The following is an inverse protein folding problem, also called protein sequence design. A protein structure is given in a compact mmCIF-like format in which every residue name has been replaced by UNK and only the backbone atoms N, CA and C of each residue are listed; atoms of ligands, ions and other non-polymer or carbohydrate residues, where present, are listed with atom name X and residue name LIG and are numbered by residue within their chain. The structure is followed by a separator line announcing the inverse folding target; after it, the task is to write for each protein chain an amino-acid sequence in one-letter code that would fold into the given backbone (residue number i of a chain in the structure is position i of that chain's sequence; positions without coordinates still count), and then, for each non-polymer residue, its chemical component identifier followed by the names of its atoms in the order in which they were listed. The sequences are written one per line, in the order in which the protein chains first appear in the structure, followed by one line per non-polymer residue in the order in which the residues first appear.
data_IF_770764459116
#
_entry.id   IF_770764459116
#
_cell.length_a   1.000
_cell.length_b   1.000
_cell.length_c   1.000
_cell.angle_alpha   90.00
_cell.angle_beta   90.00
_cell.angle_gamma   90.00
#
_symmetry.space_group_name_H-M   'P 1'
#
loop_
_entity.id
_entity.type
_entity.pdbx_description
1 polymer ?
#
# COMPACT_ATOMS: atom_id res chain seq x y z
N UNK A 1 -1.67 -3.56 -17.98
CA UNK A 1 -2.23 -4.00 -17.01
C UNK A 1 -2.58 -2.38 -16.04
N UNK A 2 -3.20 -2.22 -15.77
CA UNK A 2 -3.48 -0.90 -14.55
C UNK A 2 -3.55 -0.93 -13.55
N UNK A 3 -1.96 -0.34 -12.63
CA UNK A 3 -2.24 -0.94 -11.10
C UNK A 3 -2.67 0.58 -10.66
N UNK A 4 -3.40 0.90 -9.42
CA UNK A 4 -3.71 1.52 -8.62
C UNK A 4 -3.04 1.15 -6.98
N UNK A 5 -2.35 2.47 -6.67
CA UNK A 5 -1.70 2.27 -5.98
C UNK A 5 -2.24 3.26 -4.44
N UNK A 6 -2.30 2.54 -3.29
CA UNK A 6 -2.35 3.43 -2.27
C UNK A 6 -1.86 2.85 -1.10
N UNK A 7 -1.78 3.44 0.23
CA UNK A 7 -1.47 3.11 1.54
C UNK A 7 -1.91 3.52 2.49
N UNK A 8 -1.71 3.66 3.47
CA UNK A 8 -2.02 4.44 5.03
C UNK A 8 -3.45 4.54 5.36
N UNK A 9 -4.33 3.60 4.77
CA UNK A 9 -5.84 4.20 4.91
C UNK A 9 -6.14 4.26 6.85
N UNK A 10 -5.46 3.80 7.63
CA UNK A 10 -5.54 3.68 8.76
C UNK A 10 -7.01 3.48 9.69
N UNK A 11 -7.57 2.46 9.02
CA UNK A 11 -9.22 2.27 9.17
C UNK A 11 -10.31 3.40 9.20
N UNK A 12 -9.53 4.46 8.23
CA UNK A 12 -10.86 5.15 7.57
C UNK A 12 -11.83 4.96 6.65
N UNK A 13 -12.65 4.79 7.21
CA UNK A 13 -13.45 4.57 5.61
C UNK A 13 -14.17 5.77 4.85
N UNK A 14 -14.04 6.33 5.84
CA UNK A 14 -14.58 7.73 4.39
C UNK A 14 -13.35 7.92 3.54
N UNK A 15 -12.09 7.80 3.76
CA UNK A 15 -11.36 7.54 2.65
C UNK A 15 -10.92 6.68 1.99
N UNK A 16 -11.64 5.33 2.95
CA UNK A 16 -11.15 4.07 1.96
C UNK A 16 -12.40 4.29 0.67
N UNK A 17 -13.40 4.99 0.90
CA UNK A 17 -14.84 4.96 -0.09
C UNK A 17 -14.46 5.78 -0.86
N UNK A 18 -13.54 6.54 -0.57
CA UNK A 18 -12.93 7.46 -1.92
C UNK A 18 -11.87 7.48 -2.81
N UNK A 19 -10.88 6.48 -1.98
CA UNK A 19 -9.95 5.51 -2.79
C UNK A 19 -10.70 4.69 -3.92
N UNK A 20 -11.98 3.93 -3.34
CA UNK A 20 -12.95 2.89 -4.24
C UNK A 20 -12.96 3.99 -5.29
N UNK A 21 -14.03 4.82 -4.74
CA UNK A 21 -14.49 5.73 -6.32
C UNK A 21 -13.35 5.89 -7.43
N UNK A 22 -12.12 6.54 -6.98
CA UNK A 22 -11.12 7.04 -7.91
C UNK A 22 -10.52 5.74 -8.26
N UNK A 23 -10.52 4.65 -7.54
CA UNK A 23 -10.41 3.63 -8.56
C UNK A 23 -11.19 2.83 -9.59
N UNK A 24 -13.04 2.76 -9.14
CA UNK A 24 -13.28 2.55 -10.23
C UNK A 24 -13.23 3.86 -11.39
N UNK A 25 -12.97 5.38 -10.87
CA UNK A 25 -12.81 6.05 -12.36
C UNK A 25 -12.08 5.90 -12.64
N UNK A 26 -11.15 5.27 -12.41
CA UNK A 26 -9.03 5.31 -13.28
C UNK A 26 -9.19 3.54 -14.31
N UNK A 27 -10.88 2.96 -13.93
CA UNK A 27 -10.54 1.73 -14.51
C UNK A 27 -8.96 1.01 -14.50
N UNK A 28 -8.84 1.13 -13.17
CA UNK A 28 -7.92 0.23 -12.86
C UNK A 28 -7.69 -1.48 -12.77
N UNK A 29 -7.13 -2.19 -12.96
CA UNK A 29 -7.19 -3.49 -13.19
C UNK A 29 -6.85 -4.08 -11.66
N UNK A 30 -5.96 -3.58 -11.35
CA UNK A 30 -5.76 -3.96 -9.73
C UNK A 30 -5.38 -3.38 -8.78
N UNK A 31 -5.08 -3.21 -7.58
CA UNK A 31 -4.98 -2.39 -6.43
C UNK A 31 -3.79 -3.08 -5.44
N UNK A 32 -2.93 -2.05 -5.60
CA UNK A 32 -1.18 -2.44 -5.14
C UNK A 32 -1.42 -1.10 -3.50
N UNK A 33 -2.20 -2.01 -2.30
CA UNK A 33 -2.10 -1.42 -0.84
C UNK A 33 -0.61 -1.66 -0.12
N UNK A 34 0.32 -0.65 0.08
CA UNK A 34 1.40 -0.82 0.83
C UNK A 34 1.21 -0.74 2.18
N UNK A 35 0.21 -1.02 2.89
CA UNK A 35 0.72 -1.65 4.20
C UNK A 35 -0.63 -0.50 5.33
N UNK A 36 -0.97 -0.93 6.49
CA UNK A 36 -1.94 0.04 7.51
C UNK A 36 -2.72 0.33 6.88
N UNK A 37 -3.39 -0.47 6.80
CA UNK A 37 -4.85 -0.81 6.43
C UNK A 37 -5.98 -0.29 7.81
N UNK A 38 -6.17 -0.85 8.81
CA UNK A 38 -6.74 -1.12 9.96
C UNK A 38 -6.95 -0.30 11.05
N UNK A 39 -5.67 -0.60 11.40
CA UNK A 39 -5.20 0.29 12.57
C UNK A 39 -4.61 1.73 12.72
N UNK A 40 -5.33 2.58 13.47
CA UNK A 40 -4.93 4.05 13.00
C UNK A 40 -3.42 4.55 13.35
N UNK A 41 -2.64 3.94 14.58
CA UNK A 41 -1.21 3.78 14.99
C UNK A 41 -1.30 4.52 16.26
N UNK A 42 -0.26 4.44 17.14
CA UNK A 42 -0.43 4.51 18.78
C UNK A 42 -0.31 6.16 18.88
N UNK A 43 0.97 6.61 17.69
CA UNK A 43 1.06 7.73 17.32
C UNK A 43 0.52 9.10 16.23
N UNK A 44 -0.62 8.42 16.20
CA UNK A 44 -1.57 9.15 14.93
C UNK A 44 -2.95 9.51 15.73
N UNK A 45 -3.33 10.56 15.43
CA UNK A 45 -5.07 10.61 15.68
C UNK A 45 -5.59 9.79 15.06
N UNK A 46 -6.91 9.53 15.20
CA UNK A 46 -8.12 8.86 14.73
C UNK A 46 -8.39 9.50 13.51
N UNK A 47 -8.75 8.74 11.89
CA UNK A 47 -8.82 9.72 10.78
C UNK A 47 -10.15 9.69 11.19
N UNK A 48 -10.53 10.94 10.22
CA UNK A 48 -11.94 11.37 9.73
C UNK A 48 -12.54 9.96 9.08
N UNK A 49 -14.02 9.92 9.62
CA UNK A 49 -14.28 8.75 9.35
C UNK A 49 -13.68 7.17 9.92
N UNK A 50 -13.09 7.24 11.45
CA UNK A 50 -12.20 5.88 11.60
C UNK A 50 -13.62 4.67 11.44
N UNK A 51 -13.45 3.65 10.93
CA UNK A 51 -14.70 2.90 10.97
C UNK A 51 -13.64 1.42 10.19
N UNK A 52 -12.99 0.82 10.87
CA UNK A 52 -12.07 -0.04 10.51
C UNK A 52 -13.36 -1.57 10.15
N UNK A 53 -14.28 -2.06 10.79
CA UNK A 53 -15.30 -3.03 10.57
C UNK A 53 -15.78 -2.78 8.67
N UNK A 54 -15.92 -1.38 8.65
CA UNK A 54 -16.55 -0.83 7.10
C UNK A 54 -15.38 -1.17 5.95
N UNK A 55 -14.15 -0.72 6.70
CA UNK A 55 -12.72 -0.76 5.50
C UNK A 55 -12.48 -2.13 5.25
N UNK A 56 -13.06 -3.07 6.37
CA UNK A 56 -12.63 -5.01 6.34
C UNK A 56 -13.88 -4.79 4.73
N UNK A 57 -15.16 -4.65 5.38
CA UNK A 57 -16.29 -5.30 4.08
C UNK A 57 -16.15 -4.53 2.71
N UNK A 58 -15.49 -3.44 2.34
CA UNK A 58 -15.27 -2.69 1.21
C UNK A 58 -14.30 -3.70 0.72
N UNK A 59 -13.36 -3.73 1.24
CA UNK A 59 -11.87 -4.43 0.49
C UNK A 59 -11.34 -5.88 0.31
N UNK A 60 -12.66 -6.11 1.02
CA UNK A 60 -13.32 -7.84 1.31
C UNK A 60 -13.96 -8.33 0.29
N UNK A 61 -14.66 -7.42 -0.46
CA UNK A 61 -15.73 -7.48 -1.63
C UNK A 61 -14.76 -7.41 -2.63
N UNK A 62 -13.58 -7.33 -3.04
CA UNK A 62 -12.83 -6.60 -3.85
C UNK A 62 -11.62 -7.81 -3.88
N UNK A 63 -11.56 -8.61 -2.92
CA UNK A 63 -10.14 -9.29 -2.40
C UNK A 63 -9.34 -9.79 -3.92
N UNK A 64 -10.08 -9.89 -4.71
CA UNK A 64 -9.25 -10.89 -6.05
C UNK A 64 -8.64 -9.95 -6.45
N UNK A 65 -8.49 -8.75 -6.60
CA UNK A 65 -8.01 -7.58 -7.25
C UNK A 65 -6.86 -6.76 -6.51
N UNK A 66 -6.66 -7.20 -5.01
CA UNK A 66 -5.96 -6.58 -4.06
C UNK A 66 -4.84 -7.49 -4.18
N UNK A 67 -3.45 -6.54 -4.23
CA UNK A 67 -2.44 -7.45 -3.36
C UNK A 67 -1.53 -6.13 -2.60
N UNK A 68 -1.21 -6.83 -1.70
CA UNK A 68 -1.05 -6.23 -0.47
C UNK A 68 0.34 -6.17 0.36
N UNK A 69 1.35 -5.31 0.62
CA UNK A 69 2.52 -5.61 1.56
C UNK A 69 2.25 -5.13 3.02
N UNK A 70 3.28 -5.46 3.86
CA UNK A 70 2.98 -5.44 5.45
C UNK A 70 3.59 -3.93 5.94
N UNK A 71 2.32 -2.93 6.11
CA UNK A 71 2.77 -1.80 7.42
C UNK A 71 3.39 -2.29 8.57
N UNK A 72 3.36 -1.15 9.65
CA UNK A 72 4.84 -1.54 10.88
C UNK A 72 2.93 -1.49 11.51
N UNK A 73 1.95 -1.79 11.10
CA UNK A 73 0.29 -1.20 11.92
C UNK A 73 -0.18 -2.95 11.64
N UNK A 74 0.00 -3.80 10.53
CA UNK A 74 -0.74 -4.98 10.58
C UNK A 74 0.24 -6.06 11.18
N UNK A 75 -0.92 -6.78 12.02
CA UNK A 75 -0.44 -7.73 12.98
C UNK A 75 -1.38 -9.20 12.64
N UNK A 76 -1.17 -10.43 13.22
CA UNK A 76 -1.56 -11.24 13.02
C UNK A 76 -3.59 -11.18 12.59
N UNK A 77 -3.90 -10.58 13.81
CA UNK A 77 -5.92 -10.06 13.69
C UNK A 77 -5.94 -9.29 12.38
N UNK A 78 -5.17 -8.79 11.55
CA UNK A 78 -5.28 -8.01 10.19
C UNK A 78 -5.57 -8.99 9.46
N UNK A 79 -4.79 -10.37 9.43
CA UNK A 79 -4.95 -11.17 8.74
C UNK A 79 -6.17 -11.83 8.77
N UNK A 80 -6.60 -12.40 10.05
CA UNK A 80 -7.57 -12.75 10.62
C UNK A 80 -8.97 -12.25 9.79
N UNK A 81 -8.76 -11.35 9.52
CA UNK A 81 -10.29 -10.25 9.35
C UNK A 81 -9.82 -10.23 7.73
N UNK A 82 -9.22 -9.95 7.26
CA UNK A 82 -8.47 -9.40 6.12
C UNK A 82 -8.48 -10.50 4.73
N UNK A 83 -9.36 -11.08 3.70
CA UNK A 83 -9.57 -12.15 2.86
C UNK A 83 -8.45 -12.08 1.74
N UNK A 84 -7.00 -11.30 2.24
CA UNK A 84 -6.42 -11.15 0.86
C UNK A 84 -4.99 -11.14 2.14
N UNK A 85 -3.37 -11.49 1.49
CA UNK A 85 -2.73 -11.24 2.36
C UNK A 85 -1.95 -10.32 2.50
N UNK A 86 -1.93 -9.61 4.25
CA UNK A 86 -1.71 -8.67 4.34
C UNK A 86 -0.03 -8.56 5.26
N UNK A 87 0.70 -9.69 4.89
CA UNK A 87 1.61 -9.64 5.97
C UNK A 87 3.22 -10.28 5.10
N UNK A 88 2.72 -10.28 4.04
CA UNK A 88 4.09 -10.20 2.99
C UNK A 88 5.44 -8.96 3.35
N UNK A 89 6.33 -8.77 3.46
CA UNK A 89 7.35 -7.69 4.00
C UNK A 89 7.58 -6.99 2.88
N UNK A 90 6.96 -7.18 1.20
CA UNK A 90 7.57 -6.91 0.12
C UNK A 90 6.61 -7.43 -1.08
N UNK A 91 6.78 -6.68 -1.92
CA UNK A 91 5.90 -7.55 -3.21
C UNK A 91 7.12 -6.85 -4.81
N UNK A 92 7.18 -7.85 -5.65
CA UNK A 92 7.99 -7.20 -7.08
C UNK A 92 7.00 -7.08 -8.25
N UNK A 93 6.98 -6.43 -8.72
CA UNK A 93 5.97 -6.32 -10.28
C UNK A 93 7.04 -5.93 -11.52
N UNK A 94 7.15 -6.87 -11.77
CA UNK A 94 7.78 -7.03 -13.07
C UNK A 94 7.34 -6.06 -14.18
N UNK A 95 8.30 -4.98 -14.94
CA UNK A 95 7.89 -4.20 -15.79
C UNK A 95 8.45 -4.70 -17.10
N UNK A 96 9.14 -6.02 -17.11
CA UNK A 96 9.70 -6.37 -18.39
C UNK A 96 11.57 -5.98 -18.17
N UNK A 97 11.39 -4.78 -18.71
CA UNK A 97 12.79 -4.05 -18.50
C UNK A 97 13.32 -3.50 -16.82
N UNK A 98 12.32 -3.72 -16.28
CA UNK A 98 12.89 -2.98 -14.58
C UNK A 98 11.79 -3.82 -13.29
N UNK A 99 11.87 -3.63 -12.55
CA UNK A 99 10.78 -4.13 -11.55
C UNK A 99 10.45 -2.95 -10.67
N UNK A 100 9.45 -3.10 -9.97
CA UNK A 100 8.84 -2.23 -8.93
C UNK A 100 9.11 -3.19 -7.55
N UNK A 101 9.88 -2.33 -6.64
CA UNK A 101 9.88 -3.01 -5.88
C UNK A 101 9.22 -2.46 -4.18
N UNK A 102 7.99 -2.77 -4.09
CA UNK A 102 6.81 -2.22 -3.55
C UNK A 102 6.75 -2.49 -1.81
N UNK A 103 7.17 -1.55 -0.90
CA UNK A 103 7.22 -1.39 0.41
C UNK A 103 6.19 -1.12 1.15
N UNK A 104 6.07 -1.42 2.50
CA UNK A 104 5.50 0.20 3.46
C UNK A 104 6.38 1.50 3.56
N UNK A 105 7.80 1.23 3.94
CA UNK A 105 8.55 1.97 3.67
C UNK A 105 9.27 2.23 5.59
N UNK A 106 8.70 1.28 6.54
CA UNK A 106 9.46 2.12 7.76
C UNK A 106 10.63 1.24 7.80
N UNK A 107 11.01 0.14 6.74
CA UNK A 107 12.16 -1.25 6.59
C UNK A 107 13.22 -0.24 5.43
N UNK A 108 12.36 -0.52 4.24
CA UNK A 108 13.33 -0.20 2.98
C UNK A 108 12.54 0.98 2.48
N UNK A 109 13.34 2.23 2.48
CA UNK A 109 13.00 3.32 2.37
C UNK A 109 14.14 4.22 1.49
N UNK A 110 14.08 5.01 1.58
CA UNK A 110 15.24 5.92 0.20
C UNK A 110 16.61 5.80 1.58
N UNK A 111 16.80 5.89 2.53
CA UNK A 111 17.52 5.55 3.45
C UNK A 111 18.25 4.06 3.30
N UNK A 112 17.82 3.34 3.15
CA UNK A 112 17.68 2.21 3.48
C UNK A 112 17.19 1.02 2.57
N UNK A 113 17.75 1.03 1.31
CA UNK A 113 17.66 0.77 -0.22
C UNK A 113 17.69 -1.44 -0.19
N UNK A 114 16.35 -1.30 -0.88
CA UNK A 114 16.83 -2.92 -0.55
C UNK A 114 17.86 -3.26 -2.04
N UNK A 115 18.11 -4.32 -2.66
CA UNK A 115 18.77 -4.65 -3.37
C UNK A 115 18.37 -4.50 -5.00
N UNK A 116 18.80 -3.30 -5.58
CA UNK A 116 18.26 -2.85 -6.75
C UNK A 116 19.16 -2.50 -7.89
N UNK A 117 18.80 -2.54 -9.10
CA UNK A 117 19.40 -2.12 -10.33
C UNK A 117 19.03 -1.37 -11.04
N UNK A 118 19.83 -0.76 -11.72
CA UNK A 118 19.99 0.81 -12.56
C UNK A 118 18.09 -0.04 -13.36
N UNK A 119 17.65 1.46 -13.24
CA UNK A 119 16.18 1.59 -13.83
C UNK A 119 15.23 0.99 -12.80
N UNK A 120 15.14 0.24 -12.04
CA UNK A 120 14.43 -0.24 -10.75
C UNK A 120 13.85 0.59 -10.07
N UNK A 121 12.28 0.22 -9.69
CA UNK A 121 11.63 1.38 -8.95
C UNK A 121 11.37 1.08 -7.66
N UNK A 122 11.94 1.89 -6.30
CA UNK A 122 11.04 1.67 -5.23
C UNK A 122 10.16 2.41 -4.65
N UNK A 123 9.15 1.82 -4.34
CA UNK A 123 7.65 2.40 -4.12
C UNK A 123 7.42 1.55 -2.75
N UNK A 124 6.98 3.19 -1.84
CA UNK A 124 6.61 2.94 -0.62
C UNK A 124 6.01 3.92 -0.44
N UNK A 125 5.05 3.61 1.33
CA UNK A 125 4.25 4.60 1.63
C UNK A 125 5.06 5.32 3.23
N UNK A 126 4.13 5.04 4.48
CA UNK A 126 4.32 5.24 6.01
C UNK A 126 4.51 6.62 5.86
N UNK A 127 5.51 7.64 5.35
CA UNK A 127 5.88 9.05 5.63
C UNK A 127 4.53 9.54 5.69
N UNK A 128 3.37 9.57 5.01
CA UNK A 128 2.05 10.17 4.64
C UNK A 128 2.53 11.83 3.80
N UNK A 129 3.69 11.62 3.59
CA UNK A 129 4.14 12.78 2.36
C UNK A 129 4.22 12.17 0.78
N UNK A 130 3.61 12.70 0.05
CA UNK A 130 3.73 12.47 -1.51
C UNK A 130 5.03 12.78 -1.72
N UNK A 131 5.77 12.18 -2.32
CA UNK A 131 7.38 11.99 -3.36
C UNK A 131 7.37 11.31 -4.40
N UNK A 132 8.20 12.08 -5.31
CA UNK A 132 8.61 11.17 -6.67
C UNK A 132 10.37 11.80 -6.48
N UNK A 133 11.08 10.73 -6.66
CA UNK A 133 12.41 11.45 -6.56
C UNK A 133 12.95 10.55 -7.65
N UNK A 134 14.04 10.63 -8.87
CA UNK A 134 14.79 10.20 -9.21
C UNK A 134 16.26 10.53 -9.18
N UNK A 135 16.60 9.03 -9.03
CA UNK A 135 18.07 9.21 -8.39
C UNK A 135 19.04 8.91 -9.89
N UNK A 136 20.21 8.28 -9.87
CA UNK A 136 20.97 7.82 -11.10
C UNK A 136 20.43 6.94 -11.75
N UNK A 137 20.54 6.13 -10.74
CA UNK A 137 20.18 4.79 -10.76
C UNK A 137 18.79 3.76 -10.60
N UNK A 138 17.67 4.67 -10.05
CA UNK A 138 16.58 4.22 -9.57
C UNK A 138 15.91 5.20 -9.07
N UNK A 139 14.42 5.06 -9.69
CA UNK A 139 13.38 6.46 -9.14
C UNK A 139 12.75 5.95 -7.55
N UNK A 140 12.31 6.56 -6.80
CA UNK A 140 11.39 6.10 -5.69
C UNK A 140 10.11 7.01 -5.36
N UNK A 141 9.06 6.38 -5.16
CA UNK A 141 7.82 6.84 -5.49
C UNK A 141 7.13 6.27 -3.57
#
# INVERSE_FOLDING_TARGET
MKWFIASDIHGSAYYCRKMLERYKAENADRMLLLGDILYHGPRNDLPEGYAPKEVIEMLNAMKDEILCVRGNCEAEVDQMVLKFPVLADYAIIDLGNSIIYATHGHIYNENNLPPMKKGDILLHGHTHVPKCVELEDYTYL
#
